data_IF_716084019495
#
_entry.id   IF_716084019495
#
_cell.length_a   1.000
_cell.length_b   1.000
_cell.length_c   1.000
_cell.angle_alpha   90.00
_cell.angle_beta   90.00
_cell.angle_gamma   90.00
#
_symmetry.space_group_name_H-M   'P 1'
#
loop_
_entity.id
_entity.type
_entity.pdbx_description
1 polymer ?
#
# COMPACT_ATOMS: atom_id res chain seq x y z
N UNK A 1 11.16 6.45 -3.86
CA UNK A 1 10.38 6.44 -2.33
C UNK A 1 12.22 6.41 -1.72
N UNK A 2 12.54 7.31 -1.03
CA UNK A 2 13.71 7.17 0.38
C UNK A 2 13.37 5.89 0.80
N UNK A 3 13.80 4.90 1.36
CA UNK A 3 14.30 4.02 1.98
C UNK A 3 14.13 4.13 3.24
N UNK A 4 15.12 5.29 3.60
CA UNK A 4 15.15 6.29 5.08
C UNK A 4 14.06 6.62 5.37
N UNK A 5 12.47 6.94 4.80
CA UNK A 5 11.40 7.48 5.10
C UNK A 5 10.92 6.20 5.83
N UNK A 6 10.64 5.22 5.30
CA UNK A 6 9.81 4.00 5.79
C UNK A 6 10.93 3.68 7.24
N UNK A 7 12.25 3.45 7.34
CA UNK A 7 12.96 3.13 8.65
C UNK A 7 12.55 4.37 9.71
N UNK A 8 12.44 5.43 9.04
CA UNK A 8 12.19 6.26 10.38
C UNK A 8 10.85 6.30 10.68
N UNK A 9 9.96 5.93 9.79
CA UNK A 9 7.89 5.29 10.62
C UNK A 9 8.49 4.22 11.17
N UNK A 10 9.31 3.28 11.06
CA UNK A 10 8.88 2.01 11.33
C UNK A 10 9.93 2.29 12.42
N UNK A 11 10.56 3.05 12.97
CA UNK A 11 11.52 3.14 14.04
C UNK A 11 10.23 3.58 15.59
N UNK A 12 9.49 4.78 15.13
CA UNK A 12 8.85 5.42 15.62
C UNK A 12 7.60 4.49 16.13
N UNK A 13 7.38 3.18 15.32
CA UNK A 13 5.96 2.65 15.39
C UNK A 13 6.76 1.64 16.67
N UNK A 14 7.75 1.81 17.34
CA UNK A 14 8.38 0.66 18.43
C UNK A 14 8.80 1.77 19.60
N UNK A 15 8.12 3.05 19.38
CA UNK A 15 8.14 3.88 20.73
C UNK A 15 7.68 3.47 21.85
N UNK A 16 7.58 4.31 22.42
CA UNK A 16 6.68 3.72 24.13
C UNK A 16 5.53 4.45 24.12
N UNK A 17 5.18 5.62 23.57
CA UNK A 17 4.27 6.32 23.39
C UNK A 17 3.21 5.69 22.06
N UNK A 18 2.00 4.48 22.71
CA UNK A 18 1.31 3.65 21.63
C UNK A 18 0.30 4.78 20.66
N UNK A 19 0.18 6.22 20.51
CA UNK A 19 -0.58 7.24 20.24
C UNK A 19 0.42 7.48 19.03
N UNK A 20 1.47 7.47 19.42
CA UNK A 20 2.67 8.41 18.41
C UNK A 20 3.02 7.65 17.35
N UNK A 21 2.96 6.10 17.72
CA UNK A 21 2.93 4.61 17.09
C UNK A 21 2.35 4.01 16.49
N UNK A 22 1.03 4.27 17.05
CA UNK A 22 -0.29 4.60 15.71
C UNK A 22 -0.64 5.32 14.77
N UNK A 23 -0.04 6.69 14.90
CA UNK A 23 -0.08 7.78 14.22
C UNK A 23 1.48 7.32 13.02
N UNK A 24 2.48 6.75 13.37
CA UNK A 24 3.36 6.10 12.51
C UNK A 24 2.79 5.17 11.77
N UNK A 25 1.81 4.56 12.51
CA UNK A 25 1.48 3.01 11.44
C UNK A 25 0.73 3.57 10.67
N UNK A 26 -0.12 4.76 10.92
CA UNK A 26 -1.18 5.42 9.79
C UNK A 26 -0.81 6.00 8.62
N UNK A 27 0.62 6.19 8.89
CA UNK A 27 1.40 7.07 8.44
C UNK A 27 1.81 6.22 7.06
N UNK A 28 2.80 5.02 7.43
CA UNK A 28 3.35 4.02 6.46
C UNK A 28 2.01 3.64 5.78
N UNK A 29 0.43 3.23 6.44
CA UNK A 29 -0.41 2.98 5.43
C UNK A 29 -0.63 3.56 4.16
N UNK A 30 -0.61 4.81 4.48
CA UNK A 30 -1.19 5.62 3.74
C UNK A 30 -0.19 5.25 2.29
N UNK A 31 1.07 5.69 3.16
CA UNK A 31 2.41 5.56 1.66
C UNK A 31 2.29 4.29 1.16
N UNK A 32 2.25 3.01 1.45
CA UNK A 32 2.36 1.61 1.43
C UNK A 32 1.14 1.83 0.11
N UNK A 33 0.09 2.14 0.38
CA UNK A 33 -1.14 2.72 -0.40
C UNK A 33 -1.63 3.03 -1.33
N UNK A 34 -0.33 4.27 -1.20
CA UNK A 34 0.28 4.73 -2.99
C UNK A 34 1.25 4.36 -3.60
N UNK A 35 2.24 3.68 -2.96
CA UNK A 35 3.29 2.82 -4.17
C UNK A 35 2.04 1.48 -4.75
N UNK A 36 1.29 0.46 -3.88
CA UNK A 36 0.50 -0.43 -4.04
C UNK A 36 -0.56 0.37 -5.51
N UNK A 37 -0.83 1.48 -5.24
CA UNK A 37 -1.44 2.02 -6.21
C UNK A 37 -0.44 2.11 -7.54
N UNK A 38 0.43 2.82 -7.84
CA UNK A 38 1.07 3.04 -8.53
C UNK A 38 1.46 1.44 -9.38
N UNK A 39 2.17 0.36 -8.67
CA UNK A 39 1.88 -0.44 -8.87
C UNK A 39 0.69 -1.17 -9.24
N UNK A 40 0.05 -1.37 -9.30
CA UNK A 40 -1.54 -1.79 -9.92
C UNK A 40 -1.67 -1.32 -11.31
N UNK A 41 -1.41 0.13 -11.27
CA UNK A 41 -1.30 0.87 -12.20
C UNK A 41 -0.61 0.40 -13.59
N UNK A 42 0.95 0.15 -13.38
CA UNK A 42 1.82 0.16 -13.75
C UNK A 42 1.67 -1.55 -14.44
N UNK A 43 1.10 -2.68 -13.57
CA UNK A 43 0.50 -3.64 -14.22
C UNK A 43 -0.65 -3.45 -14.89
N UNK A 44 -1.40 -2.46 -14.95
CA UNK A 44 -2.85 -2.60 -15.60
C UNK A 44 -2.25 -2.32 -17.34
N UNK A 45 -1.17 -0.84 -16.84
CA UNK A 45 -0.82 -0.52 -18.43
C UNK A 45 0.31 -1.69 -19.19
N UNK A 46 0.72 -2.80 -18.83
CA UNK A 46 1.35 -3.59 -19.11
C UNK A 46 0.51 -4.94 -19.59
N UNK A 47 -0.48 -4.54 -19.00
CA UNK A 47 -1.53 -5.73 -19.75
C UNK A 47 -2.43 -6.85 -18.71
N UNK A 48 -1.52 -6.72 -17.84
CA UNK A 48 -1.84 -7.75 -16.61
C UNK A 48 -3.59 -7.72 -16.10
N UNK A 49 -3.97 -8.61 -16.27
CA UNK A 49 -5.60 -9.08 -15.82
C UNK A 49 -6.01 -8.75 -14.53
N UNK A 50 -6.66 -8.12 -14.11
CA UNK A 50 -7.63 -7.79 -12.65
C UNK A 50 -7.37 -8.47 -12.18
N UNK A 51 -7.61 -9.96 -12.08
CA UNK A 51 -7.63 -11.09 -11.54
C UNK A 51 -6.02 -11.70 -11.50
N UNK A 52 -5.24 -11.53 -12.35
CA UNK A 52 -3.75 -11.77 -11.95
C UNK A 52 -3.27 -10.65 -10.37
N UNK A 53 -3.69 -9.39 -10.80
CA UNK A 53 -3.30 -8.46 -9.80
C UNK A 53 -4.13 -8.91 -8.11
N UNK A 54 -5.35 -8.80 -8.68
CA UNK A 54 -6.46 -9.80 -7.41
C UNK A 54 -5.22 -10.77 -6.43
N UNK A 55 -4.91 -12.08 -7.56
CA UNK A 55 -3.98 -12.82 -6.95
C UNK A 55 -2.71 -12.48 -6.63
N UNK A 56 -2.20 -11.75 -6.75
CA UNK A 56 -0.78 -10.87 -6.10
C UNK A 56 -0.70 -9.99 -4.80
N UNK A 57 -2.18 -9.78 -4.74
CA UNK A 57 -2.53 -8.80 -3.32
C UNK A 57 -3.37 -9.79 -2.40
N UNK A 58 -3.64 -10.96 -2.99
CA UNK A 58 -4.09 -11.78 -1.87
C UNK A 58 -5.56 -11.38 -1.75
N UNK A 59 -6.54 -11.02 -2.48
CA UNK A 59 -7.56 -10.29 -2.81
C UNK A 59 -8.53 -10.56 -3.40
N UNK A 60 -10.27 -10.09 -3.11
CA UNK A 60 -10.74 -11.19 -4.32
C UNK A 60 -10.84 -9.41 -5.32
N UNK A 61 -10.81 -10.20 -6.62
CA UNK A 61 -11.08 -9.72 -8.05
C UNK A 61 -11.70 -8.42 -7.94
N UNK A 62 -12.89 -7.91 -7.36
CA UNK A 62 -13.72 -6.90 -6.74
C UNK A 62 -13.38 -6.29 -5.94
N UNK A 63 -12.71 -6.70 -4.88
CA UNK A 63 -11.93 -5.90 -4.33
C UNK A 63 -11.18 -5.18 -4.46
N UNK A 64 -10.19 -5.41 -5.26
CA UNK A 64 -9.15 -4.90 -6.66
C UNK A 64 -10.68 -3.53 -7.24
N UNK A 65 -10.99 -4.09 -7.97
CA UNK A 65 -11.26 -3.33 -8.79
C UNK A 65 -12.48 -2.34 -8.51
N UNK A 66 -13.10 -2.31 -6.74
CA UNK A 66 -13.41 -1.42 -6.06
C UNK A 66 -12.28 -0.41 -5.83
N UNK A 67 -11.78 -0.78 -5.59
CA UNK A 67 -10.33 0.35 -4.76
C UNK A 67 -9.41 0.32 -5.82
N UNK A 68 -9.15 0.42 -7.16
CA UNK A 68 -7.93 0.49 -8.02
C UNK A 68 -9.00 0.36 -9.74
N UNK A 69 -10.08 0.22 -9.42
CA UNK A 69 -11.21 0.41 -11.12
C UNK A 69 -11.94 1.44 -11.29
N UNK A 70 -11.59 2.43 -10.57
CA UNK A 70 -12.49 3.63 -10.49
C UNK A 70 -11.84 4.93 -10.80
N UNK A 71 -10.89 5.10 -11.23
CA UNK A 71 -9.40 5.92 -11.87
C UNK A 71 -10.17 6.03 -13.24
#
# INVERSE_FOLDING_TARGET
>A
MDVTTIHTLAASAGGDDPIESLRAIHRLRRELERVESVAVRRARTRGASWQLIALALEVSKQAVHKKYGRS
#
